data_IF_852717354631
#
_entry.id   IF_852717354631
#
_cell.length_a   1.000
_cell.length_b   1.000
_cell.length_c   1.000
_cell.angle_alpha   90.00
_cell.angle_beta   90.00
_cell.angle_gamma   90.00
#
_symmetry.space_group_name_H-M   'P 1'
#
loop_
_entity.id
_entity.type
_entity.pdbx_description
1 polymer ?
#
# COMPACT_ATOMS: atom_id res chain seq x y z
N UNK A 1 12.87 7.11 -11.99
CA UNK A 1 11.49 7.54 -11.62
C UNK A 1 10.84 6.51 -10.52
N UNK A 2 9.90 6.64 -9.49
CA UNK A 2 9.43 5.80 -8.75
C UNK A 2 8.79 4.14 -9.54
N UNK A 3 8.02 4.63 -10.94
CA UNK A 3 8.03 3.44 -11.65
C UNK A 3 8.97 2.99 -11.92
N UNK A 4 10.29 3.11 -12.33
CA UNK A 4 11.18 2.38 -12.72
C UNK A 4 11.26 1.51 -12.34
N UNK A 5 11.26 1.74 -10.66
CA UNK A 5 11.39 0.38 -9.27
C UNK A 5 10.66 -1.22 -9.35
N UNK A 6 10.00 -0.59 -10.52
CA UNK A 6 8.87 -2.01 -10.85
C UNK A 6 8.91 -2.69 -12.02
N UNK A 7 8.65 -3.69 -12.00
CA UNK A 7 8.58 -4.55 -13.45
C UNK A 7 7.78 -5.21 -13.89
N UNK A 8 6.89 -5.68 -14.32
CA UNK A 8 5.95 -6.78 -14.92
C UNK A 8 6.78 -8.22 -15.32
N UNK A 9 6.64 -9.20 -14.51
CA UNK A 9 7.37 -10.53 -15.12
C UNK A 9 6.25 -11.48 -15.27
N UNK A 10 6.24 -11.63 -16.96
CA UNK A 10 5.56 -12.57 -17.44
C UNK A 10 6.00 -14.14 -17.10
N UNK A 11 5.63 -15.39 -16.62
CA UNK A 11 5.96 -16.72 -16.29
C UNK A 11 6.23 -17.32 -17.69
N UNK A 12 5.55 -16.97 -18.16
CA UNK A 12 5.07 -17.92 -19.64
C UNK A 12 6.12 -17.53 -20.77
N UNK A 13 6.83 -16.27 -20.54
CA UNK A 13 7.87 -16.35 -21.66
C UNK A 13 9.12 -17.43 -22.46
N UNK A 14 8.47 -17.91 -23.12
CA UNK A 14 9.15 -18.78 -23.43
C UNK A 14 8.71 -17.79 -25.28
N UNK A 15 9.79 -17.66 -26.28
CA UNK A 15 9.44 -17.44 -27.54
C UNK A 15 8.53 -18.54 -28.23
N UNK A 16 7.32 -18.40 -28.03
CA UNK A 16 6.05 -19.16 -28.94
C UNK A 16 5.10 -18.18 -28.87
N UNK A 17 4.44 -18.01 -30.42
CA UNK A 17 3.71 -17.24 -30.50
C UNK A 17 2.23 -17.17 -29.67
N UNK A 18 2.49 -16.58 -29.11
CA UNK A 18 1.23 -16.75 -27.81
C UNK A 18 0.08 -15.96 -28.25
N UNK A 19 -1.24 -16.26 -27.45
CA UNK A 19 -2.51 -15.93 -28.05
C UNK A 19 -2.19 -14.35 -28.08
N UNK A 20 -3.15 -12.99 -29.10
CA UNK A 20 -3.17 -12.06 -29.01
C UNK A 20 -3.47 -11.12 -27.50
N UNK A 21 -2.98 -9.93 -27.34
CA UNK A 21 -3.18 -9.85 -26.05
C UNK A 21 -4.35 -9.26 -26.29
N UNK A 22 -4.96 -9.35 -25.15
CA UNK A 22 -6.23 -8.49 -24.72
C UNK A 22 -6.18 -7.00 -25.39
N UNK A 23 -7.44 -6.51 -25.92
CA UNK A 23 -7.38 -5.24 -26.71
C UNK A 23 -7.23 -4.67 -25.28
N UNK A 24 -7.65 -4.68 -23.94
CA UNK A 24 -8.05 -3.59 -23.53
C UNK A 24 -6.68 -3.40 -22.24
N UNK A 25 -6.00 -4.56 -22.13
CA UNK A 25 -4.12 -4.27 -22.03
C UNK A 25 -3.56 -3.72 -23.10
N UNK A 26 -3.64 -3.80 -24.11
CA UNK A 26 -2.92 -2.88 -25.29
C UNK A 26 -3.26 -1.59 -25.03
N UNK A 27 -5.02 -1.13 -24.87
CA UNK A 27 -5.54 0.07 -24.71
C UNK A 27 -4.76 0.67 -23.31
N UNK A 28 -4.72 0.01 -22.48
CA UNK A 28 -4.00 0.27 -20.96
C UNK A 28 -2.56 1.08 -21.20
N UNK A 29 -1.90 0.14 -21.83
CA UNK A 29 -0.26 -0.19 -22.08
C UNK A 29 -0.36 1.17 -22.95
N UNK A 30 -1.33 1.07 -23.98
CA UNK A 30 -1.43 2.55 -25.23
C UNK A 30 -1.39 3.45 -24.48
N UNK A 31 -2.43 4.00 -23.50
CA UNK A 31 -2.69 5.23 -22.70
C UNK A 31 -1.36 5.93 -22.06
N UNK A 32 -0.58 4.91 -21.54
CA UNK A 32 0.64 5.77 -21.36
C UNK A 32 1.66 5.91 -22.12
N UNK A 33 1.41 5.64 -23.56
CA UNK A 33 2.47 5.91 -24.62
C UNK A 33 2.19 7.07 -25.16
N UNK A 34 0.43 6.76 -25.68
CA UNK A 34 -0.32 7.73 -26.53
C UNK A 34 -0.87 9.25 -25.68
N UNK A 35 -0.92 9.47 -24.51
CA UNK A 35 -1.43 10.08 -23.78
C UNK A 35 -1.01 10.74 -22.48
N UNK A 36 0.40 10.08 -22.16
CA UNK A 36 1.44 10.46 -21.61
C UNK A 36 0.42 10.19 -20.22
N UNK A 37 -0.50 9.91 -19.89
CA UNK A 37 -1.15 8.95 -18.91
C UNK A 37 -0.44 8.28 -17.63
N UNK A 38 -0.25 8.75 -16.23
CA UNK A 38 0.80 8.11 -15.60
C UNK A 38 0.07 6.58 -15.31
N UNK A 39 1.46 6.26 -15.07
CA UNK A 39 0.67 4.58 -14.36
C UNK A 39 0.92 4.77 -12.95
N UNK A 40 -0.36 4.30 -12.82
CA UNK A 40 -0.70 4.17 -11.18
C UNK A 40 -0.83 3.17 -10.51
N UNK A 41 -0.92 2.05 -10.80
CA UNK A 41 -0.87 0.37 -10.70
C UNK A 41 0.18 -0.26 -11.27
N UNK A 42 0.14 -1.37 -10.83
CA UNK A 42 1.34 -2.47 -11.55
C UNK A 42 1.04 -4.12 -11.00
N UNK A 43 0.81 -4.53 -12.19
CA UNK A 43 0.91 -5.80 -12.56
C UNK A 43 -0.76 -6.90 -12.87
N UNK A 44 -1.01 -7.93 -13.43
CA UNK A 44 -2.28 -8.45 -13.87
C UNK A 44 -2.75 -9.10 -12.65
N UNK A 45 -3.48 -9.86 -12.63
CA UNK A 45 -3.94 -10.78 -11.77
C UNK A 45 -3.65 -12.29 -11.74
N UNK A 46 -3.41 -12.53 -10.43
CA UNK A 46 -2.89 -14.28 -10.52
C UNK A 46 -0.90 -13.73 -11.17
N UNK A 47 -0.45 -13.00 -11.63
CA UNK A 47 0.63 -12.50 -12.34
C UNK A 47 1.74 -12.01 -11.24
N UNK A 48 3.06 -12.05 -11.66
CA UNK A 48 3.99 -11.61 -10.72
C UNK A 48 4.82 -9.91 -11.23
N UNK A 49 5.19 -9.18 -10.26
CA UNK A 49 6.05 -8.25 -10.43
C UNK A 49 6.99 -7.96 -9.61
N UNK A 50 8.30 -7.69 -10.21
CA UNK A 50 9.24 -7.69 -9.59
C UNK A 50 9.58 -6.14 -8.96
N UNK A 51 9.40 -6.03 -7.98
CA UNK A 51 10.69 -4.39 -7.18
C UNK A 51 11.94 -4.65 -6.92
N UNK A 52 12.30 -3.29 -7.32
CA UNK A 52 14.20 -3.40 -7.39
C UNK A 52 13.78 -2.26 -6.25
N UNK A 53 15.16 -2.34 -5.33
CA UNK A 53 15.42 -1.67 -4.59
C UNK A 53 16.81 -1.76 -4.63
N UNK A 54 17.32 -0.51 -4.83
CA UNK A 54 18.84 -0.49 -5.08
C UNK A 54 19.44 -0.52 -3.50
N UNK A 55 19.40 -0.78 -2.36
CA UNK A 55 19.68 -0.85 -1.29
C UNK A 55 19.37 -2.30 -0.92
N UNK A 56 18.64 -2.97 -0.52
CA UNK A 56 18.09 -4.25 -0.74
C UNK A 56 17.64 -5.19 -1.51
N UNK A 57 17.66 -4.93 -2.73
CA UNK A 57 17.75 -6.45 -3.82
C UNK A 57 16.15 -6.45 -4.69
N UNK A 58 15.97 -7.28 -4.82
CA UNK A 58 15.18 -7.45 -5.96
C UNK A 58 13.48 -8.09 -5.84
N UNK A 59 12.62 -8.09 -5.59
CA UNK A 59 11.54 -8.56 -4.27
C UNK A 59 10.30 -8.85 -5.71
N UNK A 60 10.21 -10.58 -5.94
CA UNK A 60 8.99 -10.88 -6.44
C UNK A 60 7.81 -10.94 -5.84
N UNK A 61 7.00 -10.21 -6.48
CA UNK A 61 5.60 -10.20 -5.73
C UNK A 61 4.66 -11.04 -6.60
N UNK A 62 4.05 -11.85 -5.97
CA UNK A 62 2.43 -12.50 -6.79
C UNK A 62 1.35 -11.53 -6.05
N UNK A 63 0.95 -11.33 -7.49
CA UNK A 63 -0.58 -10.59 -7.34
C UNK A 63 -1.83 -11.39 -7.25
N UNK A 64 -2.77 -11.03 -6.50
CA UNK A 64 -4.22 -12.12 -6.44
C UNK A 64 -4.64 -12.14 -7.40
N UNK A 65 -5.84 -12.95 -7.53
CA UNK A 65 -7.02 -13.79 -8.96
C UNK A 65 -7.80 -13.64 -7.56
N UNK A 66 -8.22 -12.44 -7.57
CA UNK A 66 -9.48 -12.54 -7.10
C UNK A 66 -10.64 -13.03 -7.46
N UNK A 67 -11.76 -13.65 -6.32
CA UNK A 67 -13.16 -14.22 -6.87
C UNK A 67 -13.78 -12.80 -7.50
N UNK A 68 -14.60 -12.45 -8.63
CA UNK A 68 -15.18 -11.22 -8.85
C UNK A 68 -15.84 -10.94 -8.00
N UNK A 69 -16.42 -10.99 -6.97
CA UNK A 69 -17.42 -10.35 -5.82
C UNK A 69 -16.44 -9.67 -4.82
N UNK A 70 -14.80 -9.69 -5.40
CA UNK A 70 -13.72 -9.28 -4.33
C UNK A 70 -12.89 -8.58 -5.52
N UNK A 71 -12.96 -8.51 -6.81
CA UNK A 71 -12.47 -7.62 -7.44
C UNK A 71 -12.65 -6.18 -7.32
N UNK A 72 -13.50 -5.83 -6.77
CA UNK A 72 -14.01 -4.17 -5.91
C UNK A 72 -13.47 -3.87 -5.15
N UNK A 73 -12.38 -5.13 -4.63
CA UNK A 73 -11.53 -4.55 -3.41
C UNK A 73 -9.93 -4.11 -4.25
N UNK A 74 -9.92 -4.05 -5.21
CA UNK A 74 -8.56 -3.65 -6.06
C UNK A 74 -6.95 -4.69 -5.01
N UNK A 75 -7.41 -5.49 -4.48
CA UNK A 75 -6.23 -5.91 -3.64
C UNK A 75 -5.59 -6.51 -4.47
N UNK A 76 -4.96 -6.40 -6.09
CA UNK A 76 -4.62 -7.37 -7.10
C UNK A 76 -3.77 -6.42 -7.92
N UNK A 77 -3.32 -5.79 -7.44
CA UNK A 77 -2.53 -4.69 -8.11
C UNK A 77 -1.05 -4.17 -7.00
N UNK A 78 -0.36 -3.61 -7.56
CA UNK A 78 0.73 -2.75 -6.43
C UNK A 78 0.62 -1.27 -6.86
N UNK A 79 0.13 -0.89 -5.91
CA UNK A 79 -0.04 0.62 -6.20
C UNK A 79 0.99 1.69 -5.75
N UNK A 80 1.56 2.79 -6.53
CA UNK A 80 2.45 3.53 -6.39
C UNK A 80 2.85 3.95 -4.96
N UNK A 81 1.56 4.45 -4.19
CA UNK A 81 1.38 4.33 -2.99
C UNK A 81 2.52 3.04 -1.76
N UNK A 82 2.29 1.91 -2.56
CA UNK A 82 3.23 0.96 -1.77
C UNK A 82 4.69 0.94 -2.40
N UNK A 83 4.97 1.76 -3.49
CA UNK A 83 6.86 1.52 -3.67
C UNK A 83 6.99 2.84 -2.99
N UNK A 84 6.03 3.94 -3.01
CA UNK A 84 7.04 5.23 -1.85
C UNK A 84 6.41 4.64 -0.46
N UNK A 85 5.76 4.06 -0.08
CA UNK A 85 5.77 3.22 1.56
C UNK A 85 7.11 2.29 1.52
N UNK A 86 6.72 1.32 0.62
CA UNK A 86 8.74 1.09 0.66
C UNK A 86 9.99 1.72 0.92
N UNK A 87 9.81 2.79 -0.05
CA UNK A 87 11.15 3.89 -0.65
C UNK A 87 11.08 4.38 0.74
N UNK A 88 10.24 5.06 1.54
CA UNK A 88 10.31 5.87 2.59
C UNK A 88 10.83 4.81 3.65
N UNK A 89 10.66 3.93 4.22
CA UNK A 89 10.67 2.64 5.09
C UNK A 89 12.49 2.71 4.92
N UNK A 90 12.54 2.00 3.64
CA UNK A 90 14.27 1.69 2.96
C UNK A 90 15.18 2.78 3.47
N UNK A 91 15.14 3.96 3.24
CA UNK A 91 15.69 5.15 3.85
C UNK A 91 15.99 6.01 5.22
N UNK A 92 14.89 5.30 6.20
CA UNK A 92 14.77 5.41 7.32
C UNK A 92 13.54 6.44 7.44
N UNK A 93 13.28 6.97 6.45
CA UNK A 93 12.56 8.60 6.84
C UNK A 93 11.15 8.20 7.78
N UNK A 94 10.72 6.68 7.21
CA UNK A 94 9.65 6.12 8.49
C UNK A 94 10.41 4.59 9.04
N UNK A 95 11.34 5.44 9.90
CA UNK A 95 12.29 3.97 10.54
C UNK A 95 11.64 3.24 11.28
N UNK A 96 10.95 1.97 10.71
CA UNK A 96 11.00 0.62 11.64
C UNK A 96 11.43 0.00 12.14
N UNK A 97 13.02 0.01 12.33
CA UNK A 97 14.31 -0.48 13.44
C UNK A 97 13.66 -0.95 14.54
N UNK A 98 13.44 -2.19 15.10
CA UNK A 98 13.30 -2.43 16.37
C UNK A 98 11.37 -2.17 16.67
N UNK A 99 10.82 -1.65 15.86
CA UNK A 99 9.58 -1.46 15.44
C UNK A 99 8.52 -2.54 15.28
N UNK A 100 7.34 -2.74 16.07
CA UNK A 100 6.20 -3.54 15.20
C UNK A 100 5.34 -2.98 14.79
N UNK A 101 4.98 -3.42 13.74
CA UNK A 101 4.44 -3.07 12.63
C UNK A 101 3.88 -3.57 11.73
N UNK A 102 2.11 -2.90 11.70
CA UNK A 102 1.21 -3.52 10.96
C UNK A 102 0.85 -2.92 9.76
N UNK A 103 1.04 -3.39 8.51
CA UNK A 103 0.06 -2.90 7.10
C UNK A 103 -1.18 -3.26 7.48
N UNK A 104 -1.88 -2.49 6.97
CA UNK A 104 -3.44 -2.59 6.90
C UNK A 104 -3.66 -2.11 5.12
N UNK A 105 -4.66 -3.33 4.90
CA UNK A 105 -4.62 -2.89 3.28
C UNK A 105 -3.59 -3.62 2.73
N UNK A 106 -2.65 -4.37 2.56
CA UNK A 106 -1.54 -5.19 2.78
C UNK A 106 -1.80 -5.15 0.92
N UNK A 107 -2.79 -5.95 -0.13
CA UNK A 107 -2.75 -6.48 -1.21
C UNK A 107 -0.93 -7.42 -1.59
N UNK A 108 -0.35 -6.50 -2.56
CA UNK A 108 0.81 -7.66 -2.44
C UNK A 108 1.99 -7.69 -1.27
N UNK A 109 1.51 -6.95 -0.20
CA UNK A 109 2.29 -7.15 1.23
C UNK A 109 3.51 -6.74 1.00
N UNK A 110 4.33 -5.34 -0.65
CA UNK A 110 5.22 -5.06 -0.53
C UNK A 110 6.41 -4.15 1.15
N UNK A 111 4.88 -3.07 1.10
CA UNK A 111 5.79 -2.31 2.64
C UNK A 111 6.13 -3.18 4.13
N UNK A 112 4.66 -4.26 4.24
CA UNK A 112 5.32 -5.19 5.24
C UNK A 112 6.25 -5.94 5.20
N UNK A 113 7.25 -6.36 3.95
CA UNK A 113 8.14 -7.25 3.40
C UNK A 113 9.51 -6.73 3.76
N UNK A 114 9.31 -5.15 3.32
CA UNK A 114 10.63 -4.18 3.19
C UNK A 114 10.85 -3.79 5.01
N UNK A 115 9.70 -3.63 5.80
CA UNK A 115 9.54 -3.18 6.89
C UNK A 115 10.50 -4.44 7.66
N UNK A 116 10.20 -5.70 7.42
CA UNK A 116 10.86 -7.13 8.11
C UNK A 116 12.53 -7.19 7.52
N UNK A 117 12.87 -6.28 6.61
CA UNK A 117 14.49 -6.82 5.82
C UNK A 117 14.96 -5.31 6.79
N UNK A 118 14.04 -3.93 6.86
CA UNK A 118 14.66 -2.74 7.67
C UNK A 118 14.36 -3.10 9.04
N UNK A 119 14.73 -4.19 9.54
CA UNK A 119 14.93 -4.79 11.23
C UNK A 119 13.82 -4.50 12.12
N UNK A 120 12.34 -4.50 10.90
CA UNK A 120 11.23 -4.43 12.16
C UNK A 120 11.77 -5.44 13.07
N UNK A 121 11.03 -5.28 14.70
CA UNK A 121 11.11 -6.45 15.26
C UNK A 121 9.91 -7.67 14.94
N UNK A 122 8.54 -6.98 14.29
CA UNK A 122 7.69 -7.98 14.30
C UNK A 122 7.16 -7.00 13.37
N UNK A 123 6.52 -7.69 12.30
CA UNK A 123 5.33 -7.19 11.00
C UNK A 123 4.24 -8.44 10.87
N UNK A 124 2.83 -7.30 11.24
CA UNK A 124 1.98 -8.13 11.20
C UNK A 124 1.74 -7.59 9.45
N UNK A 125 1.09 -8.01 8.55
CA UNK A 125 0.33 -8.01 7.19
C UNK A 125 -1.15 -8.37 7.37
N UNK A 126 -1.58 -7.35 7.39
CA UNK A 126 -3.30 -7.37 7.35
C UNK A 126 -4.42 -6.92 6.06
N UNK A 127 -5.35 -7.95 5.55
CA UNK A 127 -6.27 -7.54 4.53
C UNK A 127 -7.97 -7.82 4.48
N UNK A 128 -8.66 -7.39 3.95
CA UNK A 128 -9.83 -7.93 4.10
C UNK A 128 -9.96 -10.23 3.96
N UNK A 129 -10.56 -10.56 4.51
CA UNK A 129 -10.75 -11.77 5.20
C UNK A 129 -10.86 -12.64 4.25
N UNK A 130 -10.40 -12.58 3.01
CA UNK A 130 -10.77 -13.48 1.53
C UNK A 130 -9.36 -14.20 1.47
N UNK A 131 -10.00 -15.87 1.49
CA UNK A 131 -8.45 -16.45 1.18
C UNK A 131 -7.43 -15.77 -0.16
N UNK A 132 -8.19 -15.84 -0.95
CA UNK A 132 -7.35 -15.42 -2.18
C UNK A 132 -6.02 -14.24 -1.44
N UNK A 133 -6.47 -13.09 -0.99
CA UNK A 133 -5.58 -12.51 -0.28
C UNK A 133 -4.57 -12.40 0.61
N UNK A 134 -5.10 -13.37 1.42
CA UNK A 134 -4.64 -13.79 2.62
C UNK A 134 -3.47 -15.02 2.46
N UNK A 135 -3.73 -15.69 0.93
CA UNK A 135 -2.54 -16.66 0.78
C UNK A 135 -1.26 -16.03 -0.36
N UNK A 136 -2.00 -14.75 -1.25
CA UNK A 136 -0.91 -14.41 -1.96
C UNK A 136 -0.31 -13.64 -1.23
N UNK A 137 -0.27 -12.78 0.00
CA UNK A 137 0.33 -12.18 0.88
C UNK A 137 1.07 -13.46 1.59
N UNK A 138 0.80 -14.27 2.47
CA UNK A 138 1.58 -15.29 2.57
C UNK A 138 2.87 -16.28 1.76
N UNK A 139 2.10 -16.32 0.47
CA UNK A 139 3.41 -16.14 -0.82
C UNK A 139 4.00 -15.62 -1.16
N UNK A 140 4.16 -14.30 -0.61
CA UNK A 140 4.86 -13.42 -0.83
C UNK A 140 5.92 -12.87 -0.12
N UNK A 141 5.33 -13.38 1.37
CA UNK A 141 6.62 -13.61 2.42
C UNK A 141 7.15 -14.73 2.59
N UNK A 142 7.03 -16.08 1.83
CA UNK A 142 7.80 -17.35 2.15
C UNK A 142 9.00 -16.92 0.42
N UNK A 143 8.50 -16.64 -0.49
CA UNK A 143 9.32 -16.03 -1.73
C UNK A 143 10.35 -15.22 -1.25
N UNK A 144 10.32 -13.48 -0.52
CA UNK A 144 11.10 -12.94 -0.61
C UNK A 144 11.85 -13.03 1.45
N UNK A 145 11.61 -13.59 2.26
CA UNK A 145 12.00 -13.79 3.24
C UNK A 145 13.24 -15.05 3.74
N UNK A 146 14.25 -14.51 3.98
CA UNK A 146 14.71 -16.03 4.77
C UNK A 146 13.63 -16.57 6.25
N UNK A 147 13.98 -17.77 6.69
CA UNK A 147 13.42 -18.56 7.94
C UNK A 147 13.51 -17.68 8.90
N UNK A 148 14.19 -17.13 8.84
CA UNK A 148 15.03 -16.09 10.40
C UNK A 148 14.08 -15.11 10.17
N UNK A 149 13.81 -14.27 9.36
CA UNK A 149 12.87 -13.24 8.98
C UNK A 149 11.28 -13.25 8.89
N UNK A 150 11.27 -14.55 8.01
CA UNK A 150 9.87 -15.15 8.40
C UNK A 150 8.65 -15.39 9.36
N UNK A 151 9.90 -15.79 10.72
CA UNK A 151 9.17 -15.98 12.16
C UNK A 151 9.22 -14.50 12.61
N UNK A 152 9.28 -13.50 11.91
CA UNK A 152 9.04 -11.67 12.47
C UNK A 152 7.71 -11.37 11.81
N UNK A 153 6.97 -12.32 10.92
CA UNK A 153 6.24 -12.47 9.76
C UNK A 153 4.92 -12.92 10.45
N UNK A 154 3.58 -12.02 9.90
CA UNK A 154 2.43 -13.04 9.91
C UNK A 154 1.48 -12.05 9.26
N UNK A 155 0.75 -13.05 8.51
CA UNK A 155 -0.80 -12.61 8.06
C UNK A 155 -1.85 -12.56 8.79
N UNK A 156 -2.83 -11.79 8.44
CA UNK A 156 -4.19 -12.15 9.53
C UNK A 156 -5.19 -11.24 8.83
N UNK A 157 -6.23 -11.94 8.54
CA UNK A 157 -7.40 -11.45 7.93
C UNK A 157 -8.26 -9.88 9.51
N UNK A 158 -8.15 -8.94 8.50
CA UNK A 158 -9.20 -7.66 9.20
C UNK A 158 -10.37 -7.00 8.13
N UNK A 159 -11.03 -6.96 8.67
CA UNK A 159 -12.15 -6.19 7.86
C UNK A 159 -12.04 -4.52 8.44
N UNK A 160 -11.99 -3.52 8.15
CA UNK A 160 -11.88 -2.09 8.52
C UNK A 160 -12.84 -2.20 9.24
N UNK A 161 -12.84 -0.97 10.66
CA UNK A 161 -13.53 -0.82 11.48
C UNK A 161 -14.26 -1.77 12.70
N UNK A 162 -13.77 -3.21 12.05
CA UNK A 162 -14.23 -4.43 12.87
C UNK A 162 -13.20 -4.39 13.85
N UNK A 163 -13.84 -4.44 15.46
CA UNK A 163 -13.00 -4.23 16.76
C UNK A 163 -13.06 -5.80 17.93
N UNK A 164 -13.60 -6.21 17.44
CA UNK A 164 -13.52 -7.82 18.08
C UNK A 164 -13.41 -8.95 17.24
N UNK A 165 -12.67 -8.56 16.11
CA UNK A 165 -11.62 -9.86 15.31
C UNK A 165 -10.47 -9.72 16.44
N UNK A 166 -9.85 -10.68 16.00
CA UNK A 166 -8.42 -11.62 16.04
C UNK A 166 -7.22 -10.43 16.33
N UNK A 167 -7.24 -9.78 15.41
CA UNK A 167 -6.22 -8.74 15.33
C UNK A 167 -6.52 -7.42 16.54
N UNK A 168 -7.81 -7.12 16.67
CA UNK A 168 -8.18 -5.92 17.74
C UNK A 168 -8.41 -6.93 18.60
N UNK A 169 -8.74 -7.75 19.46
CA UNK A 169 -8.73 -8.59 20.45
C UNK A 169 -7.39 -9.08 21.45
N UNK A 170 -6.29 -9.02 20.33
CA UNK A 170 -5.23 -10.01 20.74
C UNK A 170 -4.26 -9.00 21.22
N UNK A 171 -4.21 -7.88 20.02
CA UNK A 171 -3.12 -6.73 19.79
C UNK A 171 -3.81 -5.24 19.90
N UNK A 172 -4.84 -4.72 20.88
CA UNK A 172 -5.00 -3.18 21.19
C UNK A 172 -3.82 -2.72 21.33
N UNK A 173 -3.82 -1.58 20.47
CA UNK A 173 -2.61 -0.40 20.62
C UNK A 173 -0.98 -1.24 21.25
N UNK A 174 -0.69 -2.46 20.27
CA UNK A 174 0.61 -2.96 20.09
C UNK A 174 1.34 -2.45 18.99
N UNK A 175 0.83 -2.03 17.96
CA UNK A 175 1.84 -1.33 16.79
C UNK A 175 2.44 -0.06 16.81
N UNK A 176 3.56 0.09 17.16
CA UNK A 176 4.26 1.17 16.67
C UNK A 176 4.48 2.14 15.72
N UNK A 177 4.21 1.64 14.48
CA UNK A 177 4.27 1.89 13.23
C UNK A 177 3.10 1.08 12.45
N UNK A 178 1.90 2.21 12.19
CA UNK A 178 0.93 1.63 11.28
C UNK A 178 1.60 1.84 9.77
N UNK A 179 1.20 1.17 8.41
CA UNK A 179 1.15 1.82 7.23
C UNK A 179 0.19 1.48 6.17
N UNK A 180 -0.89 2.35 5.56
CA UNK A 180 -1.72 2.26 4.85
C UNK A 180 -0.95 3.03 3.37
N UNK A 181 -1.14 1.95 2.27
CA UNK A 181 -1.04 2.59 0.56
C UNK A 181 -2.09 2.49 0.00
N UNK A 182 -2.33 3.45 -0.52
CA UNK A 182 -3.33 3.63 -1.50
C UNK A 182 -4.88 2.99 -0.79
N UNK A 183 -5.39 2.91 0.52
CA UNK A 183 -6.31 2.29 0.97
C UNK A 183 -7.93 3.50 0.90
N UNK A 184 -7.25 4.80 0.43
CA UNK A 184 -8.56 6.20 0.42
C UNK A 184 -9.33 6.07 -0.15
N UNK A 185 -9.73 5.09 -0.93
CA UNK A 185 -10.25 5.22 -2.22
C UNK A 185 -12.03 5.28 -2.32
N UNK A 186 -12.09 4.44 -1.02
CA UNK A 186 -13.85 4.09 -0.67
C UNK A 186 -14.12 5.28 0.69
N UNK A 187 -14.77 5.97 0.12
CA UNK A 187 -15.29 7.06 1.39
C UNK A 187 -16.24 6.51 1.99
N UNK A 188 -16.96 5.51 1.70
CA UNK A 188 -18.08 4.73 2.67
C UNK A 188 -16.81 3.89 3.60
N UNK A 189 -15.76 3.70 3.62
CA UNK A 189 -14.74 3.02 4.42
C UNK A 189 -13.88 3.80 5.28
N UNK A 190 -13.45 5.13 5.21
CA UNK A 190 -12.88 6.25 5.47
C UNK A 190 -13.03 6.12 7.34
N UNK A 191 -13.76 6.33 8.09
CA UNK A 191 -14.50 6.38 8.96
C UNK A 191 -14.02 4.76 9.64
N UNK A 192 -14.14 3.54 8.99
CA UNK A 192 -14.12 2.53 9.56
C UNK A 192 -12.31 2.19 9.67
N UNK A 193 -11.57 2.50 8.68
CA UNK A 193 -10.21 2.54 8.53
C UNK A 193 -9.34 2.99 9.71
N UNK A 194 -10.03 4.43 9.87
CA UNK A 194 -9.40 5.34 10.73
C UNK A 194 -9.85 4.68 12.34
N UNK A 195 -10.82 4.17 12.22
CA UNK A 195 -11.01 3.91 13.39
C UNK A 195 -10.66 1.95 13.81
N UNK A 196 -10.03 1.38 12.85
CA UNK A 196 -9.00 -0.01 13.10
C UNK A 196 -7.67 0.67 13.24
N UNK A 197 -6.71 1.57 12.67
CA UNK A 197 -5.93 1.93 12.59
C UNK A 197 -5.52 3.23 14.64
N UNK A 198 -6.99 3.51 14.56
CA UNK A 198 -6.66 4.30 16.21
C UNK A 198 -7.02 3.23 16.87
N UNK A 199 -7.49 2.01 17.29
CA UNK A 199 -7.28 1.01 18.44
C UNK A 199 -6.32 0.08 18.50
N UNK A 200 -5.20 0.17 17.01
CA UNK A 200 -4.50 -1.01 17.11
C UNK A 200 -2.82 0.19 17.31
N UNK A 201 -3.03 1.14 16.93
CA UNK A 201 -1.68 2.01 16.83
C UNK A 201 -1.35 2.34 18.63
N UNK A 202 -0.08 1.93 18.74
CA UNK A 202 -0.12 1.86 19.79
C UNK A 202 0.31 4.06 21.03
N UNK A 203 0.32 3.72 21.45
CA UNK A 203 0.05 5.78 22.55
C UNK A 203 1.49 6.43 21.70
N UNK A 204 2.14 5.76 21.51
CA UNK A 204 3.44 6.58 20.94
C UNK A 204 3.71 6.57 19.87
N UNK A 205 2.98 5.61 18.90
CA UNK A 205 3.52 5.20 17.41
C UNK A 205 2.46 6.25 16.52
N UNK A 206 3.26 6.21 15.14
CA UNK A 206 2.80 6.69 14.02
C UNK A 206 1.76 5.87 13.19
N UNK A 207 1.46 6.67 12.40
CA UNK A 207 0.33 5.57 10.86
C UNK A 207 0.91 6.32 10.01
N UNK A 208 1.59 5.71 8.94
CA UNK A 208 1.84 6.30 7.20
C UNK A 208 0.84 6.05 6.58
N UNK A 209 0.45 7.53 6.09
CA UNK A 209 -1.13 7.11 5.04
C UNK A 209 -0.78 7.73 3.82
N UNK A 210 -0.38 6.66 3.07
CA UNK A 210 0.09 7.03 1.44
C UNK A 210 -1.13 7.25 0.44
N UNK A 211 -1.72 7.84 -0.53
CA UNK A 211 -2.33 7.66 -1.42
C UNK A 211 -1.98 8.52 -2.94
N UNK A 212 -2.79 7.94 -3.74
CA UNK A 212 -2.44 8.70 -5.25
C UNK A 212 -3.60 9.23 -5.30
N UNK A 213 -3.48 10.89 -5.97
CA UNK A 213 -4.83 11.36 -6.53
C UNK A 213 -5.94 11.15 -8.00
N UNK A 214 -5.65 9.74 -7.88
CA UNK A 214 -5.65 9.22 -9.46
C UNK A 214 -7.53 8.49 -8.96
N UNK A 215 -8.07 8.54 -7.51
CA UNK A 215 -9.76 8.75 -7.30
C UNK A 215 -10.00 9.99 -6.85
N UNK A 216 -8.98 10.81 -6.75
CA UNK A 216 -9.19 12.58 -6.84
C UNK A 216 -8.98 13.00 -5.30
N UNK A 217 -8.49 13.94 -5.19
CA UNK A 217 -8.03 14.84 -4.00
C UNK A 217 -9.38 15.07 -2.63
N UNK A 218 -10.48 14.85 -3.07
CA UNK A 218 -11.52 14.93 -2.16
C UNK A 218 -11.55 13.82 -1.37
N UNK A 219 -11.21 12.82 -2.02
CA UNK A 219 -11.20 11.30 -1.05
C UNK A 219 -10.08 10.96 -0.45
N UNK A 220 -8.84 11.49 -1.06
CA UNK A 220 -7.73 11.47 0.03
C UNK A 220 -8.11 12.22 1.06
N UNK A 221 -8.18 13.25 0.65
CA UNK A 221 -8.68 14.19 2.00
C UNK A 221 -9.77 14.20 2.64
N UNK A 222 -10.87 13.35 2.69
CA UNK A 222 -11.94 12.66 3.48
C UNK A 222 -11.56 11.99 4.31
N UNK A 223 -10.05 11.17 4.00
CA UNK A 223 -9.76 10.26 5.07
C UNK A 223 -8.94 10.88 6.08
N UNK A 224 -8.12 12.09 5.64
CA UNK A 224 -6.95 12.35 6.64
C UNK A 224 -8.49 13.21 7.61
N UNK A 225 -9.54 13.87 6.90
CA UNK A 225 -10.50 14.33 7.95
C UNK A 225 -11.33 13.81 8.70
N UNK A 226 -11.96 11.81 8.32
CA UNK A 226 -11.82 11.10 9.61
C UNK A 226 -10.50 10.67 9.63
N UNK A 227 -9.30 10.64 9.70
CA UNK A 227 -8.80 10.18 11.00
C UNK A 227 -7.82 11.32 12.06
N UNK A 228 -8.12 12.39 11.75
CA UNK A 228 -8.91 13.30 12.78
C UNK A 228 -10.04 13.43 13.59
N UNK A 229 -10.97 13.23 12.83
CA UNK A 229 -12.21 13.09 13.87
C UNK A 229 -12.10 11.65 14.26
N UNK A 230 -11.89 10.83 14.06
CA UNK A 230 -10.99 9.57 15.01
C UNK A 230 -10.51 9.85 16.23
N UNK A 231 -9.51 10.98 16.36
CA UNK A 231 -8.55 11.64 17.68
C UNK A 231 -6.83 10.67 17.27
N UNK A 232 -6.79 11.22 15.51
CA UNK A 232 -5.53 10.77 15.47
C UNK A 232 -5.14 12.49 15.13
N UNK A 233 -3.80 12.75 15.42
CA UNK A 233 -3.28 14.17 14.58
C UNK A 233 -1.92 14.28 14.03
N UNK A 234 -2.62 15.01 12.67
CA UNK A 234 -1.57 15.38 12.07
C UNK A 234 -0.13 15.59 12.13
N UNK A 235 0.80 15.12 11.83
CA UNK A 235 2.37 15.61 12.04
C UNK A 235 2.85 16.16 11.16
N UNK A 236 2.65 15.39 9.86
CA UNK A 236 2.84 16.02 8.37
C UNK A 236 2.45 15.62 7.45
N UNK A 237 1.57 16.60 6.62
CA UNK A 237 1.31 15.84 4.99
C UNK A 237 2.28 16.48 4.02
N UNK A 238 2.74 16.09 3.61
CA UNK A 238 3.52 16.31 1.97
C UNK A 238 3.05 15.71 0.61
N UNK A 239 3.08 16.56 -0.85
CA UNK A 239 2.42 15.88 -1.78
C UNK A 239 4.13 15.41 -2.83
N UNK A 240 4.39 14.51 -3.14
CA UNK A 240 5.48 14.23 -3.90
C UNK A 240 4.91 13.62 -5.21
N UNK A 241 5.69 13.62 -6.49
CA UNK A 241 5.09 13.18 -7.50
C UNK A 241 6.11 11.62 -8.20
N UNK A 242 5.67 11.04 -9.02
CA UNK A 242 6.85 9.98 -9.55
C UNK A 242 8.19 10.26 -10.05
N UNK A 243 8.67 11.53 -10.16
CA UNK A 243 10.09 12.24 -10.68
C UNK A 243 10.74 12.51 -9.25
N UNK A 244 9.88 12.37 -8.06
CA UNK A 244 10.48 12.51 -6.67
C UNK A 244 10.56 14.25 -6.26
N UNK A 245 9.27 14.84 -7.30
CA UNK A 245 9.30 16.89 -6.79
C UNK A 245 8.06 16.89 -5.44
N UNK A 246 8.66 17.37 -4.93
CA UNK A 246 7.82 17.67 -3.61
C UNK A 246 7.31 19.17 -3.72
N UNK A 247 6.49 18.81 -3.04
CA UNK A 247 5.05 20.11 -2.93
C UNK A 247 4.60 19.99 -1.36
N UNK A 248 3.83 21.10 -0.89
CA UNK A 248 2.89 21.55 0.41
C UNK A 248 1.76 20.96 -0.31
N UNK A 249 1.46 19.94 0.79
CA UNK A 249 -0.09 19.84 0.78
C UNK A 249 -1.13 20.76 0.84
N UNK A 250 -2.51 20.43 0.43
CA UNK A 250 -3.26 21.54 0.49
C UNK A 250 -5.21 20.58 -0.07
N UNK A 251 -5.74 21.16 0.98
CA UNK A 251 -6.98 20.35 1.46
C UNK A 251 -7.64 20.32 0.63
N UNK A 252 -7.50 21.56 -0.22
CA UNK A 252 -8.43 21.93 -1.80
C UNK A 252 -7.11 22.57 -2.83
N UNK A 253 -6.83 21.99 -4.15
CA UNK A 253 -6.10 22.80 -4.91
C UNK A 253 -6.98 23.37 -5.68
N UNK A 254 -8.41 23.48 -5.79
CA UNK A 254 -9.09 24.07 -6.89
C UNK A 254 -9.13 22.65 -8.10
N UNK A 255 -9.82 22.88 -9.46
CA UNK A 255 -9.42 22.10 -10.80
C UNK A 255 -7.86 21.41 -10.79
N UNK A 256 -7.79 20.72 -10.77
CA UNK A 256 -6.70 19.81 -11.03
C UNK A 256 -6.70 18.70 -12.50
N UNK A 257 -5.82 19.04 -13.29
CA UNK A 257 -5.86 18.06 -14.38
C UNK A 257 -6.17 16.93 -13.98
N UNK A 258 -7.08 16.27 -14.28
CA UNK A 258 -7.23 14.94 -14.23
C UNK A 258 -6.25 13.51 -14.36
N UNK A 259 -5.19 13.85 -15.35
CA UNK A 259 -4.18 12.68 -15.67
C UNK A 259 -2.92 13.58 -14.85
N UNK A 260 -2.93 14.81 -14.96
CA UNK A 260 -1.68 15.46 -13.92
C UNK A 260 -1.24 15.28 -12.78
N UNK A 261 -2.74 15.08 -12.20
CA UNK A 261 -2.93 14.85 -10.47
C UNK A 261 -2.49 13.16 -10.03
N UNK A 262 -2.86 12.71 -11.52
CA UNK A 262 -2.41 10.82 -11.21
C UNK A 262 -0.64 10.59 -10.40
N UNK A 263 -0.14 11.35 -11.16
CA UNK A 263 1.58 12.02 -10.72
C UNK A 263 1.84 11.75 -9.41
N UNK A 264 0.92 12.44 -8.55
CA UNK A 264 1.31 12.78 -7.25
C UNK A 264 0.42 12.03 -6.61
N UNK A 265 1.09 12.03 -5.23
CA UNK A 265 1.00 10.75 -4.14
C UNK A 265 0.87 12.17 -2.58
N UNK A 266 -0.23 11.62 -2.05
CA UNK A 266 0.15 12.16 -0.75
C UNK A 266 0.75 11.31 0.22
N UNK A 267 1.36 12.09 1.11
CA UNK A 267 1.88 11.08 1.95
C UNK A 267 1.74 12.03 3.56
N UNK A 268 1.14 11.37 4.08
CA UNK A 268 0.44 12.00 5.42
C UNK A 268 1.31 11.16 6.84
N UNK A 269 1.86 11.61 7.69
CA UNK A 269 2.04 10.93 9.35
C UNK A 269 1.16 11.64 10.17
N UNK A 270 0.39 10.45 10.78
CA UNK A 270 -0.36 10.83 12.00
C UNK A 270 0.26 10.35 13.08
N UNK A 271 -0.25 10.87 14.22
CA UNK A 271 -0.43 10.35 15.75
C UNK A 271 -1.45 10.40 16.66
N UNK A 272 -1.22 9.74 17.70
CA UNK A 272 -2.49 10.15 18.77
C UNK A 272 -2.99 11.43 19.13
N UNK A 273 -3.85 12.12 18.57
CA UNK A 273 -4.12 13.56 19.63
C UNK A 273 -3.40 13.70 20.67
N UNK A 274 -4.04 12.75 21.77
CA UNK A 274 -3.39 13.17 23.35
C UNK A 274 -3.26 11.34 23.63
N UNK A 275 -1.79 11.84 23.31
CA UNK A 275 -1.25 10.18 23.98
C UNK A 275 -1.59 10.08 25.38
#
# INVERSE_FOLDING_TARGET
>A
MLTDTIEEIDPTATPTPGPEPDPASIFEDSLSTIFSDPRVQHGEPGKYVLYKSEELGDFKLRLADPDPSNHSLFSHFVWNAALQAAELITISEFNVAGKKVLEVGAGAGLPGIIAVYCDAQETVLSDYPAPEFLSTIQTNLEINLSRSQLARASVIGHEWGQTDDKLCTDRPGAFDRIVAADCFWMESQHDNLAKSVKALLARDGEFLAIAGFHTGRDKVAGFFDAAEKAGLAIVRITEKDVEGVEREWVRDRGQEDPVERKRWLAIGVFKHKDP
#
